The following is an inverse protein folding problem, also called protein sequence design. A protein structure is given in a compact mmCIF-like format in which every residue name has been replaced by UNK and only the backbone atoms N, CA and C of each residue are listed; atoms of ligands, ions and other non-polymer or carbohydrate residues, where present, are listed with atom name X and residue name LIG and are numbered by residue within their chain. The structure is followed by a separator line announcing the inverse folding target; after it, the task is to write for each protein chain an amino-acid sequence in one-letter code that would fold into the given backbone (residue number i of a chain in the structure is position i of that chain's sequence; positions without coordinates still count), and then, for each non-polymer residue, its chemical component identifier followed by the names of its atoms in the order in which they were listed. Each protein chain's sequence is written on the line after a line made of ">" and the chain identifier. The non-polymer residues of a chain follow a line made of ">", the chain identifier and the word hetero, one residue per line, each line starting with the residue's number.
data_IF_272774879845
#
_entry.id   IF_272774879845
#
_cell.length_a   1.000
_cell.length_b   1.000
_cell.length_c   1.000
_cell.angle_alpha   90.00
_cell.angle_beta   90.00
_cell.angle_gamma   90.00
#
_symmetry.space_group_name_H-M   'P 1'
#
loop_
_entity.id
_entity.type
_entity.pdbx_description
1 polymer ?
#
# COMPACT_ATOMS: atom_id res chain seq x y z
N UNK A 1 -12.66 18.75 15.41
CA UNK A 1 -12.84 16.96 15.73
C UNK A 1 -11.71 16.63 15.18
N UNK A 2 -10.62 15.68 15.85
CA UNK A 2 -9.76 15.19 14.26
C UNK A 2 -10.02 14.25 13.99
N UNK A 3 -10.30 14.27 12.59
CA UNK A 3 -10.97 13.47 11.89
C UNK A 3 -9.42 12.04 11.86
N UNK A 4 -10.12 11.30 12.10
CA UNK A 4 -9.17 10.09 11.45
C UNK A 4 -9.34 9.38 10.48
N UNK A 5 -8.09 8.88 9.39
CA UNK A 5 -8.23 8.45 8.51
C UNK A 5 -7.84 6.80 8.46
N UNK A 6 -9.22 6.25 7.85
CA UNK A 6 -8.80 4.29 7.82
C UNK A 6 -8.68 4.43 6.40
N UNK A 7 -7.75 3.63 6.44
CA UNK A 7 -7.68 2.61 5.05
C UNK A 7 -7.43 1.16 4.78
N UNK A 8 -7.91 -0.13 3.84
CA UNK A 8 -7.66 -1.54 3.99
C UNK A 8 -6.36 -1.63 3.15
N UNK A 9 -5.27 -2.43 3.36
CA UNK A 9 -3.84 -2.63 3.31
C UNK A 9 -3.88 -4.28 3.24
N UNK A 10 -2.97 -4.05 2.24
CA UNK A 10 -1.53 -5.14 2.28
C UNK A 10 -0.21 -4.95 2.80
N UNK A 11 0.03 -5.60 4.28
CA UNK A 11 1.26 -5.07 5.18
C UNK A 11 2.81 -6.51 4.45
N UNK A 12 3.67 -5.56 4.19
CA UNK A 12 4.22 -6.14 4.07
C UNK A 12 5.48 -6.96 5.09
N UNK A 13 5.92 -8.15 4.53
CA UNK A 13 6.99 -8.82 5.52
C UNK A 13 8.31 -8.33 5.97
N UNK A 14 9.09 -8.61 6.91
CA UNK A 14 9.86 -7.86 7.60
C UNK A 14 11.19 -7.96 6.16
N UNK A 15 11.47 -9.04 5.44
CA UNK A 15 12.16 -8.90 4.88
C UNK A 15 12.02 -8.01 3.38
N UNK A 16 10.69 -7.77 2.50
CA UNK A 16 10.36 -6.91 2.26
C UNK A 16 10.76 -5.18 2.29
N UNK A 17 10.22 -5.23 3.58
CA UNK A 17 10.54 -3.87 4.20
C UNK A 17 12.01 -3.57 4.46
N UNK A 18 12.89 -4.54 4.94
CA UNK A 18 13.89 -4.62 4.82
C UNK A 18 14.56 -4.03 4.07
N UNK A 19 14.45 -4.56 2.65
CA UNK A 19 14.77 -4.39 1.36
C UNK A 19 14.67 -3.18 0.67
N UNK A 20 13.48 -2.63 1.21
CA UNK A 20 12.67 -1.77 0.54
C UNK A 20 13.71 -0.28 1.96
N UNK A 21 13.76 -0.51 2.82
CA UNK A 21 14.46 0.53 3.59
C UNK A 21 16.19 1.08 3.57
N UNK A 22 16.68 -0.18 2.66
CA UNK A 22 17.89 -0.52 2.52
C UNK A 22 17.91 0.53 1.01
N UNK A 23 17.26 0.27 0.24
CA UNK A 23 17.51 1.35 -0.98
C UNK A 23 16.83 2.47 -0.73
N UNK A 24 15.94 2.99 -0.21
CA UNK A 24 15.33 4.17 0.16
C UNK A 24 16.87 5.01 1.33
N UNK A 25 17.43 4.39 2.04
CA UNK A 25 18.59 5.01 2.06
C UNK A 25 19.79 5.76 1.32
N UNK A 26 19.99 4.79 0.55
CA UNK A 26 20.64 5.00 -0.72
C UNK A 26 20.14 5.90 -1.47
N UNK A 27 18.74 5.91 -1.87
CA UNK A 27 18.28 6.87 -3.04
C UNK A 27 17.79 8.35 -2.34
N UNK A 28 17.87 8.67 -0.81
CA UNK A 28 17.35 9.37 -0.16
C UNK A 28 18.76 10.28 0.02
N UNK A 29 20.42 9.70 -0.59
CA UNK A 29 21.18 10.81 -0.56
C UNK A 29 21.70 11.58 -1.38
N UNK A 30 20.66 10.60 -2.75
CA UNK A 30 20.80 11.35 -4.47
C UNK A 30 18.99 11.88 -4.79
N UNK A 31 18.36 11.95 -4.12
CA UNK A 31 16.90 12.41 -4.62
C UNK A 31 16.24 13.10 -3.48
N UNK A 32 16.31 14.59 -3.22
CA UNK A 32 15.57 15.47 -2.42
C UNK A 32 14.31 15.66 -2.50
N UNK A 33 13.66 14.37 -1.94
CA UNK A 33 12.17 14.31 -1.52
C UNK A 33 11.77 15.20 0.21
N UNK A 34 11.11 15.29 0.21
CA UNK A 34 11.15 16.39 1.14
C UNK A 34 10.57 15.04 2.50
N UNK A 35 10.30 14.24 2.51
CA UNK A 35 9.79 13.17 3.51
C UNK A 35 9.97 11.70 2.84
N UNK A 36 10.34 10.91 3.46
CA UNK A 36 10.88 9.66 3.75
C UNK A 36 10.17 8.78 4.38
N UNK A 37 9.28 7.85 3.93
CA UNK A 37 8.10 7.12 4.35
C UNK A 37 9.29 6.15 5.44
N UNK A 38 8.78 5.81 6.80
CA UNK A 38 9.14 4.49 7.98
C UNK A 38 8.78 3.36 7.36
N UNK A 39 10.48 2.96 7.39
CA UNK A 39 9.79 1.28 6.97
C UNK A 39 9.01 0.99 7.57
N UNK A 40 8.22 0.36 9.17
CA UNK A 40 6.86 0.06 9.32
C UNK A 40 6.16 0.59 9.12
N UNK A 41 5.68 1.61 7.86
CA UNK A 41 4.62 2.28 7.59
C UNK A 41 4.29 1.83 5.75
N UNK A 42 5.33 0.78 5.47
CA UNK A 42 5.53 0.71 4.08
C UNK A 42 4.36 -0.33 4.06
N UNK A 43 3.39 -0.23 2.88
CA UNK A 43 2.31 -1.05 2.62
C UNK A 43 1.75 -0.76 1.34
N UNK A 44 0.63 -1.71 0.63
CA UNK A 44 0.25 -1.50 -0.78
C UNK A 44 -1.73 -0.78 -0.15
N UNK A 45 -1.98 0.21 -0.65
CA UNK A 45 -2.87 0.69 0.09
C UNK A 45 -4.40 -0.09 -1.18
N UNK A 46 -5.27 -0.44 -0.53
CA UNK A 46 -6.14 -1.59 -1.45
C UNK A 46 -7.55 -0.35 -1.28
N UNK A 47 -7.88 0.05 0.03
CA UNK A 47 -8.88 0.84 -0.23
C UNK A 47 -8.70 1.99 0.57
N UNK A 48 -8.68 3.53 0.67
CA UNK A 48 -8.81 4.44 1.44
C UNK A 48 -10.47 4.79 1.59
N UNK A 49 -10.61 4.83 2.76
CA UNK A 49 -11.60 5.21 3.25
C UNK A 49 -12.19 6.63 3.68
N UNK A 50 -11.23 6.95 4.14
CA UNK A 50 -11.04 8.57 4.92
C UNK A 50 -11.64 8.15 6.33
N UNK A 51 -12.86 8.71 7.00
CA UNK A 51 -13.06 8.98 8.09
C UNK A 51 -14.24 7.55 8.17
N UNK A 52 -14.31 6.80 9.19
CA UNK A 52 -15.22 5.73 9.54
C UNK A 52 -15.77 6.25 10.66
N UNK A 53 -17.37 6.66 10.74
CA UNK A 53 -17.97 6.43 12.00
C UNK A 53 -18.08 5.24 12.47
N UNK A 54 -17.89 5.82 13.76
CA UNK A 54 -18.06 4.39 15.27
C UNK A 54 -18.92 3.59 14.96
N UNK A 55 -20.55 3.69 14.57
CA UNK A 55 -21.47 3.02 14.21
C UNK A 55 -21.11 1.83 12.60
N UNK A 56 -20.45 2.36 11.81
CA UNK A 56 -19.62 1.36 10.47
C UNK A 56 -18.66 0.22 10.91
N UNK A 57 -18.13 0.75 11.74
CA UNK A 57 -16.83 -0.24 12.23
C UNK A 57 -17.11 -1.39 11.97
N UNK A 58 -17.98 -1.55 12.95
CA UNK A 58 -18.46 -3.34 13.40
C UNK A 58 -18.69 -4.01 11.69
N UNK A 59 -19.62 -3.30 11.22
CA UNK A 59 -19.90 -3.78 9.34
C UNK A 59 -18.71 -3.72 8.54
N UNK A 60 -18.11 -2.90 8.79
CA UNK A 60 -16.63 -2.65 8.26
C UNK A 60 -15.67 -3.71 8.74
N UNK A 61 -15.62 -4.12 9.65
CA UNK A 61 -14.57 -5.56 10.26
C UNK A 61 -15.55 -6.77 9.65
N UNK A 62 -16.52 -6.94 9.79
CA UNK A 62 -17.67 -7.94 9.36
C UNK A 62 -16.68 -8.47 7.97
N UNK A 63 -17.61 -7.39 6.69
CA UNK A 63 -17.15 -7.09 5.55
C UNK A 63 -15.88 -7.67 5.22
N UNK A 64 -14.63 -7.15 6.13
CA UNK A 64 -13.51 -7.44 5.47
C UNK A 64 -12.86 -8.90 5.80
N UNK A 65 -13.43 -9.29 6.89
CA UNK A 65 -13.38 -10.18 7.86
C UNK A 65 -14.33 -11.97 6.19
N UNK A 66 -15.13 -10.80 5.88
CA UNK A 66 -15.75 -11.86 4.97
C UNK A 66 -14.91 -12.12 3.59
N UNK A 67 -14.49 -11.07 3.13
CA UNK A 67 -13.62 -11.04 1.85
C UNK A 67 -12.19 -11.78 2.31
N UNK A 68 -11.61 -11.51 2.99
CA UNK A 68 -10.62 -12.48 3.69
C UNK A 68 -10.88 -14.04 3.35
N UNK A 69 -12.00 -14.28 4.34
CA UNK A 69 -11.85 -15.65 4.27
C UNK A 69 -12.38 -15.99 3.11
N UNK A 70 -12.63 -15.81 2.10
CA UNK A 70 -12.64 -16.29 0.48
C UNK A 70 -11.83 -15.89 0.05
N UNK A 71 -10.88 -15.18 0.13
CA UNK A 71 -9.71 -14.83 -0.62
C UNK A 71 -8.42 -15.99 -0.34
N UNK A 72 -7.86 -16.21 -1.28
CA UNK A 72 -6.76 -17.40 -0.99
C UNK A 72 -5.20 -16.39 -0.78
N UNK A 73 -4.70 -16.79 0.14
CA UNK A 73 -2.94 -16.13 0.68
C UNK A 73 -2.19 -16.52 -0.53
N UNK A 74 -1.45 -15.15 -1.08
CA UNK A 74 -0.89 -15.16 -2.38
C UNK A 74 0.84 -14.66 -1.98
N UNK A 75 1.51 -14.28 -3.01
CA UNK A 75 3.15 -14.32 -2.80
C UNK A 75 3.15 -12.81 -4.02
N UNK A 76 3.54 -11.82 -3.80
CA UNK A 76 3.98 -10.58 -4.38
C UNK A 76 5.46 -10.53 -4.95
N UNK A 77 5.94 -10.30 -5.77
CA UNK A 77 7.14 -10.14 -5.94
C UNK A 77 7.39 -8.00 -6.67
N UNK A 78 8.31 -7.35 -5.77
CA UNK A 78 8.78 -6.04 -5.79
C UNK A 78 9.14 -5.78 -7.61
N UNK A 79 8.57 -4.95 -7.98
CA UNK A 79 9.46 -4.62 -9.37
C UNK A 79 8.89 -3.06 -9.67
N UNK A 80 10.10 -2.08 -10.12
CA UNK A 80 10.37 -1.23 -10.82
C UNK A 80 10.30 -0.08 -10.01
N UNK A 81 10.29 1.13 -10.19
CA UNK A 81 10.06 2.25 -9.51
C UNK A 81 9.26 3.33 -10.63
N UNK A 82 8.40 4.43 -10.07
CA UNK A 82 7.44 5.23 -10.09
C UNK A 82 7.34 6.38 -9.54
N UNK A 83 6.45 7.60 -9.84
CA UNK A 83 6.24 8.35 -9.69
C UNK A 83 5.07 9.13 -9.77
N UNK A 84 3.95 9.55 -8.98
CA UNK A 84 2.90 10.15 -8.94
C UNK A 84 2.82 11.56 -8.79
N UNK A 85 2.10 12.14 -9.48
CA UNK A 85 1.82 13.54 -9.75
C UNK A 85 2.38 14.36 -10.58
N UNK A 86 2.65 16.04 -11.03
CA UNK A 86 3.48 16.43 -11.32
C UNK A 86 4.74 15.98 -11.98
N UNK A 87 4.92 15.88 -13.16
CA UNK A 87 6.62 15.16 -14.18
C UNK A 87 7.56 15.98 -13.44
N UNK A 88 7.58 16.77 -13.44
CA UNK A 88 9.16 17.85 -12.89
C UNK A 88 8.93 17.92 -11.51
N UNK A 89 7.90 17.97 -10.63
CA UNK A 89 8.04 17.84 -8.88
C UNK A 89 7.04 16.77 -8.52
N UNK A 90 7.26 15.42 -8.71
CA UNK A 90 6.44 14.33 -8.41
C UNK A 90 6.16 14.55 -6.69
N UNK A 91 4.65 14.43 -6.43
CA UNK A 91 4.08 14.18 -5.21
C UNK A 91 4.30 12.70 -4.30
N UNK A 92 4.70 11.68 -4.90
CA UNK A 92 4.77 10.46 -4.51
C UNK A 92 5.98 9.97 -5.48
N UNK A 93 6.95 8.99 -4.58
CA UNK A 93 7.88 8.07 -5.08
C UNK A 93 7.44 6.98 -4.33
N UNK A 94 7.58 5.43 -5.60
CA UNK A 94 7.18 4.66 -5.03
C UNK A 94 7.62 3.43 -5.95
N UNK A 95 7.32 2.44 -4.57
CA UNK A 95 8.40 1.21 -5.47
C UNK A 95 6.86 0.04 -5.71
N UNK A 96 7.24 -0.40 -7.24
CA UNK A 96 5.94 -1.13 -7.48
C UNK A 96 6.27 -2.77 -7.09
N UNK A 97 5.08 -4.06 -7.91
CA UNK A 97 5.41 -4.80 -7.74
C UNK A 97 4.79 -5.48 -8.98
N UNK A 98 4.99 -6.91 -9.22
CA UNK A 98 4.71 -7.42 -10.55
C UNK A 98 3.31 -7.54 -10.54
N UNK A 99 2.58 -7.57 -12.06
CA UNK A 99 1.22 -8.17 -11.74
C UNK A 99 0.78 -8.99 -11.50
N UNK A 100 -0.25 -8.92 -10.66
CA UNK A 100 -0.83 -10.17 -9.56
C UNK A 100 -2.15 -10.30 -9.79
N UNK A 101 -2.88 -11.35 -10.46
CA UNK A 101 -4.63 -11.42 -10.66
C UNK A 101 -4.56 -11.28 -8.95
N UNK A 102 -4.32 -12.27 -7.94
CA UNK A 102 -4.86 -12.36 -6.64
C UNK A 102 -4.99 -11.10 -6.42
N UNK A 103 -4.10 -9.93 -6.13
CA UNK A 103 -3.78 -8.90 -5.65
C UNK A 103 -5.06 -8.20 -6.02
N UNK A 104 -5.42 -8.25 -7.59
CA UNK A 104 -6.51 -7.24 -8.57
C UNK A 104 -7.47 -7.66 -8.17
N UNK A 105 -7.66 -9.01 -7.70
CA UNK A 105 -9.26 -9.81 -6.93
C UNK A 105 -9.68 -9.36 -5.87
N UNK A 106 -8.39 -9.56 -5.04
CA UNK A 106 -8.67 -8.69 -3.56
C UNK A 106 -9.02 -7.26 -3.59
N UNK A 107 -8.58 -6.76 -4.54
CA UNK A 107 -8.92 -5.06 -4.42
C UNK A 107 -9.87 -5.05 -4.60
N UNK A 108 -10.82 -5.44 -5.90
CA UNK A 108 -12.22 -5.72 -6.14
C UNK A 108 -12.98 -5.82 -5.43
N UNK A 109 -13.15 -7.16 -4.79
CA UNK A 109 -13.70 -7.47 -3.77
C UNK A 109 -13.52 -6.44 -2.58
N UNK A 110 -12.41 -5.88 -2.44
CA UNK A 110 -12.39 -5.28 -0.49
C UNK A 110 -13.11 -3.68 -1.52
N UNK A 111 -13.00 -3.27 -2.46
CA UNK A 111 -14.01 -2.42 -2.81
C UNK A 111 -15.37 -2.31 -2.80
N UNK A 112 -15.71 -3.34 -3.47
CA UNK A 112 -17.21 -3.85 -3.57
C UNK A 112 -17.93 -3.77 -2.36
N UNK A 113 -17.61 -4.48 -1.74
CA UNK A 113 -17.72 -4.79 -0.29
C UNK A 113 -17.62 -2.89 1.02
N UNK A 114 -17.24 -2.52 0.44
CA UNK A 114 -16.65 -1.13 1.04
C UNK A 114 -17.78 -0.49 0.43
N UNK A 115 -18.16 -0.16 -0.91
CA UNK A 115 -19.02 0.51 -1.31
C UNK A 115 -20.51 0.55 -1.26
N UNK A 116 -20.41 -1.11 -0.69
CA UNK A 116 -22.45 -1.91 -0.09
C UNK A 116 -22.58 -1.29 1.03
N UNK A 117 -21.22 -0.86 1.85
CA UNK A 117 -21.31 0.32 3.40
C UNK A 117 -21.61 1.46 3.10
N UNK A 118 -21.92 1.66 2.00
CA UNK A 118 -21.91 3.21 1.82
C UNK A 118 -20.63 3.98 1.45
N UNK A 119 -19.36 3.49 1.28
CA UNK A 119 -18.09 4.24 1.31
C UNK A 119 -18.25 4.88 -0.33
N UNK A 120 -17.14 6.27 0.00
CA UNK A 120 -17.14 6.49 -1.52
C UNK A 120 -15.78 6.94 -1.64
N UNK A 121 -15.28 5.74 -2.57
CA UNK A 121 -13.89 5.19 -2.94
C UNK A 121 -13.66 5.95 -4.24
N UNK A 122 -12.07 6.00 -4.57
CA UNK A 122 -11.19 6.77 -5.71
C UNK A 122 -11.43 5.48 -6.85
N UNK A 123 -12.42 5.91 -7.70
CA UNK A 123 -12.48 5.30 -8.68
C UNK A 123 -11.53 5.07 -10.11
N UNK A 124 -10.24 5.78 -10.01
CA UNK A 124 -9.20 5.40 -10.85
C UNK A 124 -8.93 4.23 -10.77
N UNK A 125 -8.94 3.89 -12.10
CA UNK A 125 -7.65 2.08 -12.26
C UNK A 125 -6.49 1.79 -11.23
N UNK A 126 -7.11 0.70 -10.55
CA UNK A 126 -5.64 0.28 -9.49
C UNK A 126 -4.42 0.30 -10.01
N UNK A 127 -3.51 1.26 -9.65
CA UNK A 127 -2.10 1.04 -9.39
C UNK A 127 -1.37 0.29 -8.09
N UNK A 128 -0.54 -0.67 -8.03
CA UNK A 128 -0.36 -1.11 -6.89
C UNK A 128 0.57 -0.76 -6.46
N UNK A 129 0.82 0.07 -5.19
CA UNK A 129 2.17 0.81 -4.95
C UNK A 129 2.66 1.05 -3.45
N UNK A 130 4.19 0.98 -3.38
CA UNK A 130 4.06 1.35 -2.16
C UNK A 130 5.10 2.56 -1.88
N UNK A 131 4.34 3.75 -1.45
CA UNK A 131 4.79 4.70 -1.14
C UNK A 131 6.29 4.72 -0.56
N UNK A 132 7.76 5.31 -0.89
CA UNK A 132 9.08 5.30 -0.43
C UNK A 132 9.13 6.83 0.31
N UNK A 133 8.96 7.93 -0.82
CA UNK A 133 8.74 9.12 -0.29
C UNK A 133 7.76 10.19 -0.98
N UNK A 134 7.93 11.48 -0.68
CA UNK A 134 6.90 12.27 -0.81
C UNK A 134 7.66 13.85 -1.03
N UNK A 135 7.05 13.91 -1.93
CA UNK A 135 6.84 16.42 -2.11
C UNK A 135 8.45 16.59 -2.48
N UNK A 136 8.61 15.95 -3.82
CA UNK A 136 9.92 16.56 -4.76
C UNK A 136 10.10 17.94 -4.27
N UNK A 137 11.15 18.52 -3.75
CA UNK A 137 12.11 19.56 -3.22
C UNK A 137 12.93 20.17 -4.59
N UNK A 138 13.68 19.41 -5.04
CA UNK A 138 14.81 19.76 -5.95
C UNK A 138 14.97 20.77 -6.14
N UNK A 139 16.42 21.63 -6.35
CA UNK A 139 16.23 22.75 -7.07
C UNK A 139 16.33 22.62 -8.64
N UNK A 140 16.69 21.63 -8.95
CA UNK A 140 16.25 21.03 -10.56
C UNK A 140 15.14 20.21 -10.20
N UNK A 141 14.21 20.47 -11.73
CA UNK A 141 13.11 19.48 -11.91
C UNK A 141 13.56 17.94 -11.75
N UNK A 142 12.41 17.39 -11.64
CA UNK A 142 12.80 15.72 -11.45
C UNK A 142 12.81 15.04 -13.15
N UNK A 143 13.90 14.52 -13.23
CA UNK A 143 13.54 13.19 -14.08
C UNK A 143 13.82 12.01 -14.10
N UNK A 144 13.37 11.22 -14.83
CA UNK A 144 12.83 9.75 -14.74
C UNK A 144 14.75 9.10 -14.70
N UNK A 145 15.49 9.64 -15.63
CA UNK A 145 16.31 9.15 -15.31
C UNK A 145 17.14 8.95 -14.05
N UNK A 146 16.97 9.89 -13.67
CA UNK A 146 17.54 9.80 -12.29
C UNK A 146 17.57 8.41 -11.42
N UNK A 147 15.91 8.04 -11.82
CA UNK A 147 16.18 6.85 -11.58
C UNK A 147 16.69 4.96 -12.01
N UNK A 148 17.39 5.78 -13.32
CA UNK A 148 18.34 4.51 -13.40
C UNK A 148 19.33 3.97 -13.28
N UNK A 149 19.89 4.89 -12.74
CA UNK A 149 21.42 4.88 -11.60
C UNK A 149 20.86 3.91 -10.04
N UNK A 150 19.64 4.14 -9.94
CA UNK A 150 19.02 3.25 -8.84
C UNK A 150 18.89 2.17 -8.92
N UNK A 151 19.55 0.69 -7.86
CA UNK A 151 19.57 -0.34 -7.92
C UNK A 151 17.88 -0.52 -6.79
N UNK A 152 17.01 -0.65 -7.84
CA UNK A 152 15.48 -1.03 -7.13
C UNK A 152 15.44 -2.02 -6.06
N UNK A 153 14.79 -1.94 -4.73
CA UNK A 153 14.59 -3.12 -4.48
C UNK A 153 14.09 -4.08 -4.95
N UNK A 154 14.58 -5.44 -4.34
CA UNK A 154 14.10 -6.84 -5.11
C UNK A 154 13.74 -7.95 -3.66
N UNK A 155 12.91 -8.59 -3.67
CA UNK A 155 12.11 -9.65 -2.78
C UNK A 155 10.83 -10.34 -3.51
N UNK A 156 11.28 -10.97 -3.03
CA UNK A 156 9.47 -11.89 -3.08
C UNK A 156 8.90 -11.81 -1.34
N UNK A 157 7.74 -11.58 -1.65
CA UNK A 157 7.15 -11.42 0.04
C UNK A 157 5.48 -12.54 0.03
N UNK A 158 4.84 -13.19 1.03
CA UNK A 158 3.79 -13.69 1.23
C UNK A 158 3.00 -12.43 1.67
N UNK A 159 1.43 -12.82 1.45
CA UNK A 159 0.26 -11.80 1.25
C UNK A 159 -0.53 -13.02 2.43
N UNK A 160 -0.42 -12.40 3.47
CA UNK A 160 -1.37 -13.79 4.24
C UNK A 160 -2.95 -13.67 4.90
N UNK A 161 -2.60 -12.01 4.86
CA UNK A 161 -3.86 -11.30 5.61
C UNK A 161 -3.67 -9.69 4.13
N UNK A 162 -4.98 -9.07 4.98
CA UNK A 162 -5.23 -7.46 5.04
C UNK A 162 -5.20 -6.94 6.45
N UNK A 163 -5.08 -5.65 6.39
CA UNK A 163 -5.21 -5.25 7.86
C UNK A 163 -6.02 -3.65 7.87
N UNK A 164 -6.73 -3.18 8.34
CA UNK A 164 -7.55 -2.37 8.57
C UNK A 164 -6.74 -0.92 9.47
N UNK A 165 -5.92 -0.19 9.13
CA UNK A 165 -4.83 1.29 9.32
C UNK A 165 -5.83 2.38 9.67
N UNK A 166 -5.43 2.61 10.92
CA UNK A 166 -5.67 3.82 10.70
C UNK A 166 -4.73 5.07 11.00
N UNK A 167 -4.34 6.24 10.57
CA UNK A 167 -3.62 7.34 10.46
C UNK A 167 -3.17 8.04 11.01
N UNK A 168 -2.49 7.97 12.42
CA UNK A 168 -1.88 9.02 13.93
C UNK A 168 -0.19 9.58 13.41
N UNK A 169 -0.55 11.12 13.11
CA UNK A 169 0.11 11.97 12.37
C UNK A 169 1.19 12.48 13.63
N UNK A 170 0.57 12.10 14.75
CA UNK A 170 1.46 12.43 16.12
C UNK A 170 2.62 11.63 16.68
N UNK A 171 2.69 10.27 15.79
CA UNK A 171 3.40 9.24 16.01
C UNK A 171 4.18 8.45 15.15
N UNK A 172 5.25 7.96 15.00
CA UNK A 172 6.25 7.31 14.06
C UNK A 172 6.45 5.81 14.64
N UNK A 173 6.16 4.72 13.50
CA UNK A 173 5.29 4.93 12.71
C UNK A 173 4.04 5.19 12.88
N UNK A 174 3.54 6.14 11.44
CA UNK A 174 2.01 6.52 11.90
C UNK A 174 1.09 6.27 11.92
N UNK A 175 1.25 4.63 11.14
CA UNK A 175 0.17 3.94 10.61
C UNK A 175 -0.14 2.72 11.57
N UNK A 176 -1.10 2.76 12.61
CA UNK A 176 -1.67 1.81 13.77
C UNK A 176 -2.68 0.68 12.70
N UNK A 177 -2.51 -0.59 13.23
CA UNK A 177 -3.29 -1.55 13.15
C UNK A 177 -4.23 -1.86 13.97
N UNK A 178 -5.42 -1.85 13.24
CA UNK A 178 -6.66 -1.38 14.17
C UNK A 178 -7.45 -3.04 14.17
N UNK A 179 -7.57 -3.58 13.18
CA UNK A 179 -7.71 -4.90 12.61
C UNK A 179 -6.86 -5.62 11.94
N UNK A 180 -6.78 -7.29 11.38
CA UNK A 180 -6.16 -7.94 10.58
C UNK A 180 -6.92 -9.10 10.76
N UNK A 181 -7.12 -9.20 9.25
CA UNK A 181 -8.23 -10.60 8.31
C UNK A 181 -7.42 -11.09 7.78
N UNK A 182 -7.14 -12.69 8.34
CA UNK A 182 -6.68 -13.60 7.95
C UNK A 182 -7.11 -14.13 6.17
N UNK A 183 -6.02 -13.99 5.25
CA UNK A 183 -6.63 -14.75 4.07
C UNK A 183 -7.10 -16.04 4.43
N UNK A 184 -8.07 -17.01 4.13
CA UNK A 184 -8.51 -18.20 4.57
C UNK A 184 -9.23 -19.36 3.47
N UNK A 185 -9.01 -18.71 2.37
CA UNK A 185 -9.44 -18.99 1.09
C UNK A 185 -8.68 -20.29 0.57
N UNK A 186 -9.26 -20.96 -0.09
CA UNK A 186 -8.19 -22.06 -0.58
C UNK A 186 -7.86 -21.93 -2.03
N UNK A 187 -6.30 -21.80 -2.56
CA UNK A 187 -6.11 -21.25 -3.68
C UNK A 187 -6.91 -22.33 -4.96
N UNK A 188 -7.01 -21.13 -5.61
CA UNK A 188 -7.35 -21.82 -6.90
C UNK A 188 -7.18 -23.35 -7.52
N UNK A 189 -7.88 -24.33 -7.66
CA UNK A 189 -7.20 -25.52 -8.11
C UNK A 189 -7.17 -25.42 -9.42
N UNK A 190 -5.99 -24.40 -9.95
CA UNK A 190 -6.09 -24.61 -11.40
C UNK A 190 -4.41 -25.95 -11.38
N UNK A 191 -5.13 -27.18 -11.25
CA UNK A 191 -4.48 -28.56 -11.64
C UNK A 191 -3.68 -28.25 -13.16
N UNK A 192 -2.93 -27.75 -13.41
CA UNK A 192 -1.99 -28.23 -14.83
C UNK A 192 -2.47 -27.92 -15.93
#
# INVERSE_FOLDING_TARGET
>A
VKRSHYFIAVPLTSEAKQAIARFSGDAASSLPFRTWVHEEDYHITLAFLGDVPPKKMASLCEAMAAVAAKSAPFSLALAGLGTFGERTAPRVFWQGVETEEALNGLRRDVYEACMKLGFSLDRRPFAPHITIARKWQGAEPFRPDMLRSLSAARAAFSVPEIVLYRTNMERTPKYEAIAVFPLLGAPDGRSG
#
